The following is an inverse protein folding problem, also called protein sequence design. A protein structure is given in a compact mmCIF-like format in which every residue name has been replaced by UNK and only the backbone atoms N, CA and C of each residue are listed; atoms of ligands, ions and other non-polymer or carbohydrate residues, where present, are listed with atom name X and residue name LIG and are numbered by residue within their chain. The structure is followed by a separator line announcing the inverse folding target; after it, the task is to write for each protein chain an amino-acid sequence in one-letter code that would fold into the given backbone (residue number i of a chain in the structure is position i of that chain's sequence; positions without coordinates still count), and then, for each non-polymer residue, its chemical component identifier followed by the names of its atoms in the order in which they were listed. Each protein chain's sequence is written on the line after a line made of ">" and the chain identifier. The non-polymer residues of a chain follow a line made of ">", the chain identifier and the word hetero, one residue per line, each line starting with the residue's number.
data_IF_521849228795
#
_entry.id   IF_521849228795
#
_cell.length_a   1.000
_cell.length_b   1.000
_cell.length_c   1.000
_cell.angle_alpha   90.00
_cell.angle_beta   90.00
_cell.angle_gamma   90.00
#
_symmetry.space_group_name_H-M   'P 1'
#
loop_
_entity.id
_entity.type
_entity.pdbx_description
1 polymer ?
#
# COMPACT_ATOMS: atom_id res chain seq x y z
N UNK A 1 3.77 12.61 -8.45
CA UNK A 1 2.22 13.07 -8.60
C UNK A 1 1.30 12.20 -9.72
N UNK A 2 1.66 12.22 -11.10
CA UNK A 2 0.53 11.68 -12.30
C UNK A 2 0.43 10.47 -11.96
N UNK A 3 1.14 9.44 -10.81
CA UNK A 3 0.53 8.36 -11.07
C UNK A 3 -0.24 7.54 -9.81
N UNK A 4 -0.37 8.89 -8.68
CA UNK A 4 -1.09 7.96 -7.02
C UNK A 4 -2.50 9.03 -7.86
N UNK A 5 -3.29 6.88 -7.94
CA UNK A 5 -4.63 7.25 -8.13
C UNK A 5 -5.35 8.07 -7.22
N UNK A 6 -4.96 7.99 -5.84
CA UNK A 6 -5.37 8.48 -4.86
C UNK A 6 -5.36 10.07 -4.47
N UNK A 7 -4.57 10.56 -5.53
CA UNK A 7 -3.82 12.14 -5.66
C UNK A 7 -3.48 12.59 -3.78
N UNK A 8 -2.97 11.58 -3.17
CA UNK A 8 -2.52 11.42 -1.86
C UNK A 8 -1.66 11.26 -1.63
N UNK A 9 -0.52 11.70 -0.98
CA UNK A 9 0.67 11.73 -0.73
C UNK A 9 0.84 10.49 0.23
N UNK A 10 1.72 9.26 -0.53
CA UNK A 10 1.77 8.16 0.65
C UNK A 10 2.75 8.60 1.23
N UNK A 11 2.43 8.60 2.74
CA UNK A 11 3.77 8.48 4.09
C UNK A 11 4.19 7.55 4.36
N UNK A 12 5.14 7.52 5.83
CA UNK A 12 5.70 6.44 6.46
C UNK A 12 4.72 6.09 7.25
N UNK A 13 3.49 6.35 7.71
CA UNK A 13 2.60 6.15 8.63
C UNK A 13 1.70 5.56 7.88
N UNK A 14 1.49 5.19 6.87
CA UNK A 14 0.13 4.33 5.43
C UNK A 14 1.49 3.48 5.90
N UNK A 15 2.74 3.14 5.49
CA UNK A 15 3.30 1.86 5.42
C UNK A 15 3.12 1.22 7.22
N UNK A 16 3.11 1.65 8.11
CA UNK A 16 3.28 1.48 9.19
C UNK A 16 2.37 0.93 9.54
N UNK A 17 0.76 1.42 9.36
CA UNK A 17 -0.38 1.35 9.15
C UNK A 17 -0.48 -0.75 8.79
N UNK A 18 -0.31 -0.79 7.53
CA UNK A 18 -0.25 -1.84 6.64
C UNK A 18 0.27 -2.87 7.25
N UNK A 19 1.63 -2.58 8.11
CA UNK A 19 2.33 -3.70 8.79
C UNK A 19 1.99 -4.02 9.96
N UNK A 20 1.71 -3.31 10.88
CA UNK A 20 0.48 -3.55 11.84
C UNK A 20 -0.84 -4.33 11.58
N UNK A 21 -1.26 -4.27 10.15
CA UNK A 21 -2.52 -4.92 9.65
C UNK A 21 -1.65 -6.14 9.44
N UNK A 22 -0.83 -6.39 8.92
CA UNK A 22 -0.45 -7.79 8.51
C UNK A 22 0.14 -8.54 10.25
N UNK A 23 0.85 -7.68 10.63
CA UNK A 23 1.41 -8.03 12.39
C UNK A 23 -0.27 -8.65 13.06
N UNK A 24 -0.79 -8.38 12.72
CA UNK A 24 -2.50 -8.90 13.51
C UNK A 24 -3.37 -9.71 12.68
N UNK A 25 -3.10 -10.48 11.62
CA UNK A 25 -3.61 -10.95 10.68
C UNK A 25 -2.95 -12.37 10.96
N UNK A 26 -4.03 -13.04 12.12
CA UNK A 26 -3.98 -14.09 12.30
C UNK A 26 -3.71 -15.56 11.44
N UNK A 27 -4.60 -15.44 10.17
CA UNK A 27 -4.80 -16.31 9.15
C UNK A 27 -4.03 -15.81 7.99
N UNK A 28 -3.38 -14.79 7.88
CA UNK A 28 -2.65 -14.33 6.41
C UNK A 28 -0.96 -15.18 6.61
N UNK A 29 -0.28 -15.05 5.65
CA UNK A 29 1.10 -15.44 5.62
C UNK A 29 1.37 -15.74 4.49
N UNK A 30 2.38 -15.63 3.74
CA UNK A 30 3.39 -14.42 2.82
C UNK A 30 2.23 -14.10 1.48
N UNK A 31 1.58 -13.18 2.23
CA UNK A 31 0.92 -11.99 1.73
C UNK A 31 1.98 -10.72 1.33
N UNK A 32 1.96 -10.27 0.31
CA UNK A 32 2.15 -9.27 0.06
C UNK A 32 1.51 -8.06 -0.05
N UNK A 33 1.70 -6.82 0.73
CA UNK A 33 0.25 -5.75 0.38
C UNK A 33 1.17 -4.18 -0.37
N UNK A 34 0.58 -4.14 -0.97
CA UNK A 34 1.31 -2.62 -1.62
C UNK A 34 0.63 -1.68 -1.65
N UNK A 35 1.90 -0.87 -1.12
CA UNK A 35 1.43 0.84 -0.46
C UNK A 35 2.25 1.83 -1.33
N UNK A 36 1.43 2.00 -2.28
CA UNK A 36 1.90 2.87 -3.85
C UNK A 36 0.73 4.11 -3.69
N UNK A 37 -0.53 4.05 -3.57
CA UNK A 37 -1.66 5.01 -3.83
C UNK A 37 -1.57 4.95 -4.83
N UNK A 38 -1.72 3.41 -5.62
CA UNK A 38 -2.35 2.97 -6.98
C UNK A 38 -1.16 3.38 -8.06
N UNK A 39 0.00 3.94 -7.51
CA UNK A 39 1.16 3.89 -9.10
C UNK A 39 1.53 2.84 -9.80
N UNK A 40 1.57 1.76 -9.19
CA UNK A 40 1.53 0.28 -10.33
C UNK A 40 0.72 0.16 -11.09
N UNK A 41 -0.70 0.78 -10.54
CA UNK A 41 -2.05 0.53 -11.58
C UNK A 41 -1.66 1.65 -12.44
N UNK A 42 -1.37 2.85 -12.61
CA UNK A 42 -0.97 3.79 -13.20
C UNK A 42 0.01 3.69 -14.37
N UNK A 43 0.76 3.19 -13.86
CA UNK A 43 2.15 2.41 -14.94
C UNK A 43 2.02 1.62 -15.95
N UNK A 44 0.63 1.01 -15.87
CA UNK A 44 0.25 -0.05 -16.72
C UNK A 44 -1.00 0.41 -18.08
N UNK A 45 -1.02 1.84 -17.86
CA UNK A 45 -1.69 2.61 -19.38
C UNK A 45 -0.67 3.56 -19.89
#
# INVERSE_FOLDING_TARGET
>A
MAGNLLGREVGAEDVADAFVWLARSNKVTACTITVDGGNIEASLR
#
